data_IF_986741304981
#
_entry.id   IF_986741304981
#
_cell.length_a   1.000
_cell.length_b   1.000
_cell.length_c   1.000
_cell.angle_alpha   90.00
_cell.angle_beta   90.00
_cell.angle_gamma   90.00
#
_symmetry.space_group_name_H-M   'P 1'
#
loop_
_entity.id
_entity.type
_entity.pdbx_description
1 polymer ?
#
# COMPACT_ATOMS: atom_id res chain seq x y z
N UNK A 1 3.24 -5.26 18.21
CA UNK A 1 2.50 -4.64 16.67
C UNK A 1 3.25 -5.21 15.40
N UNK A 2 2.78 -4.81 14.37
CA UNK A 2 3.33 -5.72 13.11
C UNK A 2 3.97 -4.37 12.88
N UNK A 3 4.95 -5.16 11.54
CA UNK A 3 5.64 -3.60 10.91
C UNK A 3 4.73 -2.87 9.35
N UNK A 4 3.46 -3.53 9.40
CA UNK A 4 2.43 -2.89 8.35
C UNK A 4 1.61 -2.14 8.42
N UNK A 5 1.31 -1.41 7.38
CA UNK A 5 0.61 -0.13 7.61
C UNK A 5 -0.61 -0.97 6.77
N UNK A 6 -2.16 -0.98 6.94
CA UNK A 6 -2.75 -1.50 5.96
C UNK A 6 -3.16 -0.29 4.84
N UNK A 7 -3.51 -0.41 3.91
CA UNK A 7 -3.81 0.82 2.80
C UNK A 7 -5.21 0.97 2.81
N UNK A 8 -5.86 2.17 3.06
CA UNK A 8 -7.33 2.65 2.59
C UNK A 8 -6.65 3.70 1.04
N UNK A 9 -7.88 4.29 1.39
CA UNK A 9 -7.97 5.11 -0.13
C UNK A 9 -7.65 6.41 0.37
N UNK A 10 -6.22 7.44 -0.36
CA UNK A 10 -5.53 8.48 -0.11
C UNK A 10 -6.01 9.61 -0.26
N UNK A 11 -6.33 10.43 0.49
CA UNK A 11 -7.64 11.87 0.85
C UNK A 11 -6.91 12.99 0.07
N UNK A 12 -5.65 12.85 -0.11
CA UNK A 12 -4.92 14.37 -1.05
C UNK A 12 -4.05 13.96 -2.39
N UNK A 13 -4.23 14.30 -3.16
CA UNK A 13 -3.45 14.38 -4.85
C UNK A 13 -1.87 13.93 -4.54
N UNK A 14 -1.38 14.83 -3.32
CA UNK A 14 0.05 14.30 -3.03
C UNK A 14 0.33 14.60 -1.37
N UNK A 15 0.98 13.62 -0.82
CA UNK A 15 1.86 13.76 0.39
C UNK A 15 3.24 13.34 0.37
N UNK A 16 4.20 14.23 1.42
CA UNK A 16 5.10 13.82 1.85
C UNK A 16 5.61 13.61 2.73
N UNK A 17 5.89 12.74 3.32
CA UNK A 17 6.82 12.26 4.72
C UNK A 17 8.33 12.25 4.56
N UNK A 18 8.74 13.12 5.73
CA UNK A 18 10.32 13.81 5.63
C UNK A 18 10.33 12.63 6.99
N UNK A 19 11.28 12.10 6.59
CA UNK A 19 11.88 10.90 7.80
C UNK A 19 13.07 12.02 8.72
N UNK A 20 13.17 11.03 9.84
CA UNK A 20 14.40 11.82 10.85
C UNK A 20 15.81 11.32 10.58
N UNK A 21 15.97 10.41 9.48
CA UNK A 21 17.46 10.45 8.65
C UNK A 21 17.58 11.41 6.97
N UNK A 22 16.62 12.12 7.14
CA UNK A 22 16.41 13.00 5.84
C UNK A 22 15.85 12.57 4.48
N UNK A 23 15.57 11.48 4.91
CA UNK A 23 15.08 10.57 3.21
C UNK A 23 13.33 11.12 3.37
N UNK A 24 12.99 11.04 2.20
CA UNK A 24 11.65 11.19 1.68
C UNK A 24 10.95 10.18 1.41
N UNK A 25 9.35 10.05 1.96
CA UNK A 25 8.71 8.87 0.88
C UNK A 25 7.42 9.80 0.45
N UNK A 26 7.17 9.42 -0.65
CA UNK A 26 6.07 10.26 -1.08
C UNK A 26 5.07 9.81 -1.54
N UNK A 27 3.67 9.82 -1.01
CA UNK A 27 2.40 9.30 -2.02
C UNK A 27 1.85 9.80 -2.54
N UNK A 28 1.84 9.41 -3.86
CA UNK A 28 0.70 9.95 -5.04
C UNK A 28 -0.05 9.49 -5.28
N UNK A 29 -2.06 10.10 -5.49
CA UNK A 29 -3.03 9.33 -5.63
C UNK A 29 -3.33 10.25 -7.16
N UNK A 30 -2.73 9.40 -7.86
CA UNK A 30 -3.16 10.40 -10.02
C UNK A 30 -4.51 9.96 -9.74
N UNK A 31 -5.35 11.37 -10.35
CA UNK A 31 -6.60 11.26 -10.45
C UNK A 31 -7.30 11.26 -8.96
N UNK A 32 -6.83 11.72 -8.12
CA UNK A 32 -7.14 11.79 -6.56
C UNK A 32 -8.06 12.45 -7.14
N UNK A 33 -10.02 12.65 -6.64
CA UNK A 33 -11.01 13.65 -6.69
C UNK A 33 -11.87 13.45 -5.57
N UNK A 34 -13.41 14.14 -5.48
CA UNK A 34 -14.10 13.45 -4.75
C UNK A 34 -14.83 12.18 -5.13
N UNK A 35 -15.07 12.21 -6.60
CA UNK A 35 -15.56 11.22 -6.71
C UNK A 35 -14.14 9.53 -7.21
N UNK A 36 -13.18 9.96 -7.04
CA UNK A 36 -12.29 8.98 -7.85
C UNK A 36 -11.64 8.68 -6.40
N UNK A 37 -12.63 7.61 -5.20
CA UNK A 37 -11.86 7.24 -4.31
C UNK A 37 -11.21 5.67 -4.17
N UNK A 38 -11.62 5.29 -5.73
CA UNK A 38 -10.84 3.82 -5.83
C UNK A 38 -9.55 3.90 -6.49
N UNK A 39 -8.38 2.56 -5.49
CA UNK A 39 -7.13 2.72 -6.23
C UNK A 39 -7.46 1.42 -7.11
N UNK A 40 -7.12 1.97 -8.56
CA UNK A 40 -7.03 1.10 -10.21
C UNK A 40 -5.62 -0.09 -9.60
N UNK A 41 -4.80 0.95 -9.53
CA UNK A 41 -3.44 0.15 -10.02
C UNK A 41 -2.41 1.15 -8.64
N UNK A 42 -1.26 0.77 -8.59
CA UNK A 42 -0.23 0.98 -7.91
C UNK A 42 1.22 0.76 -8.29
N UNK A 43 1.88 1.57 -8.08
CA UNK A 43 3.18 1.16 -8.13
C UNK A 43 4.16 1.46 -6.64
N UNK A 44 5.23 0.58 -6.65
CA UNK A 44 5.92 1.27 -4.92
C UNK A 44 7.79 1.51 -5.91
N UNK A 45 8.20 2.94 -6.13
CA UNK A 45 9.14 2.52 -6.74
C UNK A 45 9.81 2.23 -8.04
N UNK A 46 8.74 2.68 -8.86
CA UNK A 46 8.36 2.13 -10.20
C UNK A 46 7.92 0.45 -10.18
N UNK A 47 7.97 -0.11 -9.53
CA UNK A 47 7.65 -1.74 -9.54
C UNK A 47 6.16 -2.00 -8.99
N UNK A 48 5.27 -2.63 -9.78
CA UNK A 48 3.40 -3.01 -9.85
C UNK A 48 3.85 -3.49 -8.24
N UNK A 49 2.78 -2.40 -7.53
CA UNK A 49 2.24 -2.90 -6.13
C UNK A 49 1.18 -3.22 -6.39
N UNK A 50 0.67 -4.62 -5.81
CA UNK A 50 -0.87 -4.66 -5.44
C UNK A 50 -1.15 -5.17 -4.21
N UNK A 51 -0.49 -5.48 -3.30
CA UNK A 51 -0.60 -5.46 -1.81
C UNK A 51 -2.01 -4.57 -1.43
N UNK A 52 -2.53 -5.06 -0.03
CA UNK A 52 -3.06 -4.02 0.78
C UNK A 52 -2.53 -3.72 1.96
N UNK A 53 -1.14 -3.49 1.63
CA UNK A 53 -0.60 -3.29 2.78
C UNK A 53 1.09 -2.76 2.31
N UNK A 54 1.65 -1.30 3.16
CA UNK A 54 3.02 -1.50 2.93
C UNK A 54 3.64 -1.52 4.46
N UNK A 55 5.05 -2.00 4.73
CA UNK A 55 6.12 -2.01 5.34
C UNK A 55 6.48 -0.54 5.89
N UNK A 56 7.11 -0.63 7.03
CA UNK A 56 7.81 0.21 8.22
C UNK A 56 9.05 0.58 7.09
N UNK A 57 9.63 -0.81 6.94
CA UNK A 57 11.08 -0.49 5.89
C UNK A 57 11.28 -0.06 4.83
N UNK A 58 9.96 -0.48 4.10
CA UNK A 58 9.60 0.45 2.68
C UNK A 58 9.46 1.73 2.39
N UNK A 59 8.76 2.19 3.74
CA UNK A 59 8.92 3.75 4.14
C UNK A 59 10.09 4.19 4.24
N UNK A 60 10.66 3.61 5.35
CA UNK A 60 11.86 4.44 5.79
C UNK A 60 13.08 4.32 4.80
N UNK A 61 13.10 3.07 3.95
CA UNK A 61 13.98 3.26 2.86
C UNK A 61 13.65 4.85 1.60
N UNK A 62 12.46 5.21 1.96
CA UNK A 62 12.42 6.59 1.44
C UNK A 62 11.50 5.92 -0.12
N UNK A 63 11.59 6.89 -0.79
CA UNK A 63 10.89 6.65 -2.21
C UNK A 63 9.65 7.31 -3.16
N UNK A 64 9.07 6.41 -3.26
CA UNK A 64 7.77 6.79 -3.86
C UNK A 64 6.53 5.86 -4.00
N UNK A 65 5.72 5.71 -3.59
CA UNK A 65 4.49 5.01 -3.71
C UNK A 65 3.22 5.74 -4.45
N UNK A 66 2.90 5.18 -5.90
CA UNK A 66 2.17 5.74 -6.63
C UNK A 66 0.49 4.91 -6.57
N UNK A 67 -0.38 5.48 -7.00
CA UNK A 67 -1.62 5.39 -7.20
C UNK A 67 -2.42 5.75 -8.33
N UNK A 68 -3.06 4.56 -9.09
CA UNK A 68 -4.12 5.56 -10.12
C UNK A 68 -5.59 5.09 -9.56
N UNK A 69 -6.12 6.66 -9.40
CA UNK A 69 -7.53 6.34 -8.59
C UNK A 69 -8.84 6.33 -9.39
N UNK A 70 -9.49 6.21 -9.34
CA UNK A 70 -10.83 5.83 -9.93
C UNK A 70 -11.95 5.81 -9.49
N UNK A 71 -13.51 6.04 -10.21
CA UNK A 71 -14.74 6.07 -9.69
C UNK A 71 -15.50 4.74 -9.61
N UNK A 72 -14.60 3.33 -10.23
CA UNK A 72 -15.94 2.40 -9.56
C UNK A 72 -14.27 1.68 -9.64
N UNK A 73 -14.59 0.27 -8.75
CA UNK A 73 -13.56 -0.08 -7.89
C UNK A 73 -13.24 -0.96 -9.23
N UNK A 74 -11.87 -1.45 -8.98
CA UNK A 74 -10.58 -2.23 -9.67
C UNK A 74 -11.20 -3.56 -8.76
N UNK A 75 -12.43 -4.96 -9.03
CA UNK A 75 -12.01 -5.57 -8.27
C UNK A 75 -11.09 -6.93 -8.28
N UNK A 76 -10.05 -6.85 -9.49
CA UNK A 76 -8.52 -8.07 -9.36
C UNK A 76 -7.76 -7.44 -8.50
N UNK A 77 -7.72 -6.11 -8.32
CA UNK A 77 -6.43 -5.92 -7.65
C UNK A 77 -6.37 -5.53 -5.77
N UNK A 78 -5.26 -6.54 -5.28
CA UNK A 78 -5.29 -6.96 -4.24
C UNK A 78 -6.26 -8.44 -3.19
N UNK A 79 -6.41 -9.08 -4.11
CA UNK A 79 -7.10 -10.41 -4.06
C UNK A 79 -6.74 -11.52 -3.75
N UNK A 80 -4.94 -11.65 -3.61
CA UNK A 80 -4.43 -13.10 -3.56
C UNK A 80 -4.05 -13.08 -2.46
N UNK A 81 -4.02 -13.99 -1.68
CA UNK A 81 -3.17 -14.32 -0.57
C UNK A 81 -2.15 -13.64 0.20
N UNK A 82 -1.25 -13.58 -0.96
CA UNK A 82 -0.08 -12.78 -0.89
C UNK A 82 -0.18 -11.21 -0.45
N UNK A 83 -1.56 -10.90 -0.96
CA UNK A 83 -1.68 -9.24 -0.79
C UNK A 83 -2.34 -8.74 0.59
N UNK A 84 -3.04 -10.01 1.25
CA UNK A 84 -3.55 -9.56 2.91
C UNK A 84 -2.39 -9.15 3.33
N UNK A 85 -2.59 -8.31 4.39
CA UNK A 85 -2.18 -8.48 5.50
C UNK A 85 -1.67 -9.32 6.52
N UNK A 86 -0.98 -9.29 7.82
CA UNK A 86 -0.52 -9.81 8.38
C UNK A 86 -1.89 -10.80 9.53
N UNK A 87 -1.79 -12.01 9.59
CA UNK A 87 -2.24 -12.44 10.33
C UNK A 87 -1.90 -13.43 11.29
N UNK A 88 -2.37 -13.47 12.69
CA UNK A 88 -1.35 -14.95 14.07
C UNK A 88 -1.91 -15.75 13.11
N UNK A 89 -3.44 -16.09 12.71
CA UNK A 89 -4.38 -18.00 12.54
C UNK A 89 -3.55 -18.20 11.31
N UNK A 90 -2.64 -16.98 10.23
CA UNK A 90 -2.41 -17.19 9.15
C UNK A 90 -0.85 -18.07 9.46
N UNK A 91 -0.33 -17.35 9.81
CA UNK A 91 1.49 -17.62 10.47
C UNK A 91 0.84 -19.07 11.16
N UNK A 92 0.48 -19.41 12.47
CA UNK A 92 0.13 -20.73 13.09
C UNK A 92 -0.25 -21.89 12.58
N UNK A 93 -1.38 -21.35 11.18
CA UNK A 93 -1.39 -22.91 10.04
C UNK A 93 -0.50 -23.11 9.67
N UNK A 94 0.67 -22.69 9.08
CA UNK A 94 1.44 -22.96 8.77
C UNK A 94 2.87 -23.61 9.15
N UNK A 95 2.66 -23.00 11.20
CA UNK A 95 3.84 -24.15 11.96
C UNK A 95 2.74 -25.52 12.51
N UNK A 96 2.05 -25.37 12.21
CA UNK A 96 1.16 -27.35 12.41
C UNK A 96 1.26 -28.02 11.65
N UNK A 97 1.97 -27.62 10.02
CA UNK A 97 2.31 -28.65 9.05
C UNK A 97 3.42 -29.36 9.03
N UNK A 98 4.16 -28.91 10.15
CA UNK A 98 5.47 -29.37 10.65
C UNK A 98 5.66 -30.14 12.06
#
# INVERSE_FOLDING_TARGET
GTDQYVIGSPLFKKATITLENGKKFIIEGENNAERNVYILSGTLNTKPFTRNYITYKEIADGGKLSFVMGDKPETQRGVELKDRPYSVSIENSFKLVY
#
